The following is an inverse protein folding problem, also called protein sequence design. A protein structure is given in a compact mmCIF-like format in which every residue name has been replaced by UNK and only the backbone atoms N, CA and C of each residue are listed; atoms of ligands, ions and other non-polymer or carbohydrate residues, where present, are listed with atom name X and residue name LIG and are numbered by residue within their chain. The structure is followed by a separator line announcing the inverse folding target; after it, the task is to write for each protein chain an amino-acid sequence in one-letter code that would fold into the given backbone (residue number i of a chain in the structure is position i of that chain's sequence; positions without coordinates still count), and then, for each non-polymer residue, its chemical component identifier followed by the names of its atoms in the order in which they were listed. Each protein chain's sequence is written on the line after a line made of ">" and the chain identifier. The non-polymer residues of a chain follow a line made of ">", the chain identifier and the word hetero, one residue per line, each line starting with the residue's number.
data_IF_869953590620
#
_entry.id   IF_869953590620
#
_cell.length_a   1.000
_cell.length_b   1.000
_cell.length_c   1.000
_cell.angle_alpha   90.00
_cell.angle_beta   90.00
_cell.angle_gamma   90.00
#
_symmetry.space_group_name_H-M   'P 1'
#
loop_
_entity.id
_entity.type
_entity.pdbx_description
1 polymer ?
#
# COMPACT_ATOMS: atom_id res chain seq x y z
N UNK A 1 -33.28 13.67 52.18
CA UNK A 1 -31.65 13.50 51.91
C UNK A 1 -31.79 13.35 49.92
N UNK A 2 -30.99 14.37 49.45
CA UNK A 2 -31.15 14.17 47.78
C UNK A 2 -30.48 13.32 47.47
N UNK A 3 -30.33 12.45 46.52
CA UNK A 3 -29.80 11.40 45.68
C UNK A 3 -28.59 12.34 45.39
N UNK A 4 -27.09 11.31 45.61
CA UNK A 4 -25.90 11.94 45.33
C UNK A 4 -25.85 11.16 43.53
N UNK A 5 -26.07 12.15 42.60
CA UNK A 5 -25.97 11.18 41.17
C UNK A 5 -24.44 11.34 41.26
N UNK A 6 -24.03 9.87 41.51
CA UNK A 6 -22.81 9.21 41.18
C UNK A 6 -22.62 9.75 39.87
N UNK A 7 -21.33 10.73 39.21
CA UNK A 7 -21.08 11.36 38.08
C UNK A 7 -20.04 9.44 37.58
N UNK A 8 -20.78 9.59 36.43
CA UNK A 8 -20.03 8.40 36.04
C UNK A 8 -18.65 8.91 35.40
N UNK A 9 -17.75 7.75 35.81
CA UNK A 9 -16.69 7.78 35.02
C UNK A 9 -16.23 7.92 34.07
N UNK A 10 -14.92 9.21 34.45
CA UNK A 10 -14.39 9.79 33.12
C UNK A 10 -14.00 8.55 32.13
N UNK A 11 -15.00 8.43 30.70
CA UNK A 11 -14.52 7.91 29.79
C UNK A 11 -12.84 7.82 29.52
N UNK A 12 -12.27 6.51 29.10
CA UNK A 12 -11.03 6.34 28.99
C UNK A 12 -10.26 7.04 28.22
N UNK A 13 -9.06 7.66 28.36
CA UNK A 13 -8.74 8.50 27.67
C UNK A 13 -8.24 7.64 25.84
N UNK A 14 -8.47 6.63 25.89
CA UNK A 14 -8.40 5.97 24.38
C UNK A 14 -9.31 6.07 23.78
N UNK A 15 -10.61 6.84 23.26
CA UNK A 15 -11.79 7.43 22.74
C UNK A 15 -11.15 8.33 21.71
N UNK A 16 -10.57 8.90 21.34
CA UNK A 16 -9.66 9.46 20.69
C UNK A 16 -8.73 9.75 19.99
N UNK A 17 -8.36 8.73 19.72
CA UNK A 17 -7.20 8.14 19.30
C UNK A 17 -6.90 6.44 18.83
N UNK A 18 -6.25 6.26 17.95
CA UNK A 18 -5.65 4.35 17.77
C UNK A 18 -4.70 3.49 18.87
N UNK A 19 -4.08 4.48 19.54
CA UNK A 19 -3.37 4.13 20.67
C UNK A 19 -2.85 5.51 21.84
N UNK A 20 -2.20 6.38 21.39
CA UNK A 20 -2.22 7.75 21.83
C UNK A 20 -1.85 9.23 20.70
N UNK A 21 -2.37 9.87 21.21
CA UNK A 21 -2.26 10.68 20.01
C UNK A 21 -0.83 11.12 19.69
N UNK A 22 -0.09 11.41 20.53
CA UNK A 22 1.55 11.96 20.05
C UNK A 22 2.01 10.52 19.11
N UNK A 23 1.40 9.29 19.44
CA UNK A 23 2.54 7.92 18.70
C UNK A 23 1.50 7.90 17.55
N UNK A 24 0.51 8.15 17.76
CA UNK A 24 0.07 8.35 16.27
C UNK A 24 -0.14 8.89 15.37
N UNK A 25 0.04 10.35 15.81
CA UNK A 25 1.36 11.11 15.04
C UNK A 25 2.22 10.48 13.89
N UNK A 26 3.44 9.92 15.33
CA UNK A 26 4.65 9.56 14.61
C UNK A 26 4.43 8.29 13.45
N UNK A 27 3.37 7.24 14.17
CA UNK A 27 3.01 5.98 13.01
C UNK A 27 2.48 6.52 12.18
N UNK A 28 1.17 7.32 12.33
CA UNK A 28 0.64 7.49 10.64
C UNK A 28 1.46 9.07 10.18
N UNK A 29 2.56 8.82 10.13
CA UNK A 29 3.49 9.64 8.87
C UNK A 29 4.48 10.76 9.55
N UNK A 30 4.42 11.29 10.77
CA UNK A 30 5.32 12.03 11.42
C UNK A 30 7.03 11.74 11.54
N UNK A 31 7.12 10.08 11.57
CA UNK A 31 7.97 9.14 11.79
C UNK A 31 8.67 9.22 9.83
N UNK A 32 7.92 8.89 9.09
CA UNK A 32 7.50 9.32 7.88
C UNK A 32 7.92 10.50 6.89
N UNK A 33 7.74 11.35 7.70
CA UNK A 33 7.98 13.19 7.39
C UNK A 33 9.85 13.27 7.88
N UNK A 34 10.09 13.02 9.01
CA UNK A 34 11.23 12.85 9.39
C UNK A 34 12.57 12.59 9.12
N UNK A 35 12.61 10.97 8.64
CA UNK A 35 13.17 10.43 7.80
C UNK A 35 13.11 10.87 6.29
N UNK A 36 12.33 11.30 5.31
CA UNK A 36 12.25 11.53 4.13
C UNK A 36 13.27 13.26 4.61
N UNK A 37 12.63 14.08 5.59
CA UNK A 37 13.80 15.78 5.09
C UNK A 37 14.97 15.43 5.44
N UNK A 38 15.26 14.22 6.49
CA UNK A 38 17.23 14.04 6.91
C UNK A 38 17.91 13.43 5.50
N UNK A 39 17.07 12.02 4.68
CA UNK A 39 17.33 11.83 3.77
C UNK A 39 17.36 12.37 2.44
N UNK A 40 16.18 13.88 2.09
CA UNK A 40 16.94 15.04 1.56
C UNK A 40 17.79 15.73 1.91
N UNK A 41 17.63 16.07 3.20
CA UNK A 41 18.82 17.17 3.48
C UNK A 41 20.44 15.99 3.08
N UNK A 42 20.29 14.69 3.13
CA UNK A 42 21.66 14.10 3.03
C UNK A 42 21.76 13.69 1.57
N UNK A 43 20.75 13.96 0.36
CA UNK A 43 21.02 13.68 -0.79
C UNK A 43 21.46 14.98 -1.46
N UNK A 44 21.16 16.09 -0.39
CA UNK A 44 21.99 17.28 -0.89
C UNK A 44 23.55 17.47 -1.09
N UNK A 45 24.32 16.03 -0.06
CA UNK A 45 25.38 16.42 -0.31
C UNK A 45 25.97 14.74 -0.45
N UNK A 46 25.11 14.23 -1.77
CA UNK A 46 25.71 13.08 -2.13
C UNK A 46 26.96 13.24 -2.80
N UNK A 47 27.24 13.72 -3.03
CA UNK A 47 28.77 14.03 -3.72
C UNK A 47 29.75 13.52 -2.82
N UNK A 48 29.78 13.11 -1.65
CA UNK A 48 30.67 12.93 -0.36
C UNK A 48 30.38 11.14 -0.59
N UNK A 49 31.33 10.61 -0.92
CA UNK A 49 31.31 9.05 -0.30
C UNK A 49 30.58 8.62 0.75
N UNK A 50 30.64 9.23 1.39
CA UNK A 50 30.88 8.78 2.71
C UNK A 50 28.98 8.40 2.96
N UNK A 51 28.14 9.39 2.70
CA UNK A 51 26.93 10.03 2.66
C UNK A 51 26.07 9.02 1.86
N UNK A 52 26.74 9.13 0.52
CA UNK A 52 25.99 7.72 -0.60
C UNK A 52 26.28 6.48 0.16
N UNK A 53 27.10 6.01 0.87
CA UNK A 53 26.96 4.87 1.52
C UNK A 53 26.08 3.98 2.68
N UNK A 54 25.94 5.88 3.46
CA UNK A 54 25.03 5.70 4.14
C UNK A 54 23.39 5.53 3.74
N UNK A 55 23.55 6.19 2.54
CA UNK A 55 21.87 6.28 2.02
C UNK A 55 21.61 4.51 1.62
N UNK A 56 22.76 4.18 0.92
CA UNK A 56 22.42 2.35 0.66
C UNK A 56 22.14 1.57 1.76
N UNK A 57 23.18 1.82 2.68
CA UNK A 57 23.05 1.34 3.98
C UNK A 57 21.54 1.43 5.05
N UNK A 58 21.09 2.30 5.07
CA UNK A 58 19.33 2.90 5.28
C UNK A 58 18.49 2.13 3.98
N UNK A 59 18.72 2.00 3.00
CA UNK A 59 18.10 1.37 1.82
C UNK A 59 17.96 -0.31 2.73
N UNK A 60 19.11 -0.83 2.69
CA UNK A 60 19.00 -2.30 3.54
C UNK A 60 18.64 -2.48 4.73
N UNK A 61 18.74 -1.58 5.54
CA UNK A 61 17.67 -1.48 6.67
C UNK A 61 16.60 -1.71 6.22
N UNK A 62 16.07 -0.81 5.56
CA UNK A 62 14.58 -0.30 5.72
C UNK A 62 14.19 -2.08 4.79
N UNK A 63 15.15 -2.83 4.04
CA UNK A 63 14.33 -4.02 3.47
C UNK A 63 14.45 -5.12 4.77
N UNK A 64 15.69 -4.78 5.20
CA UNK A 64 15.50 -5.88 6.71
C UNK A 64 14.07 -5.34 7.34
N UNK A 65 13.53 -4.24 8.07
CA UNK A 65 12.86 -3.69 8.54
C UNK A 65 11.56 -4.87 8.06
N UNK A 66 11.26 -4.89 6.67
CA UNK A 66 10.11 -5.46 5.77
C UNK A 66 9.86 -6.65 6.46
N UNK A 67 10.77 -7.65 6.54
CA UNK A 67 10.58 -8.91 7.61
C UNK A 67 9.46 -8.53 9.22
N UNK A 68 9.81 -7.72 9.88
CA UNK A 68 9.18 -7.65 11.03
C UNK A 68 7.89 -6.54 10.92
N UNK A 69 7.67 -5.70 9.81
CA UNK A 69 6.71 -4.29 9.84
C UNK A 69 5.84 -4.74 8.82
N UNK A 70 6.49 -5.35 7.60
CA UNK A 70 5.62 -4.98 5.79
C UNK A 70 4.92 -6.35 5.77
N UNK A 71 6.00 -7.59 5.97
CA UNK A 71 5.17 -8.46 5.82
C UNK A 71 4.47 -9.13 7.20
N UNK A 72 4.32 -8.67 8.53
CA UNK A 72 2.96 -8.86 8.83
C UNK A 72 1.72 -7.91 8.42
N UNK A 73 2.01 -7.10 8.23
CA UNK A 73 0.95 -6.25 7.58
C UNK A 73 0.15 -6.72 6.41
N UNK A 74 0.70 -7.19 5.79
CA UNK A 74 0.04 -8.35 4.78
C UNK A 74 -0.42 -9.29 5.61
N UNK A 75 -0.08 -10.06 6.75
CA UNK A 75 -0.92 -11.38 6.54
C UNK A 75 -2.09 -10.86 7.59
N UNK A 76 -1.60 -9.74 8.75
CA UNK A 76 -3.04 -9.35 9.18
C UNK A 76 -4.31 -8.82 8.27
N UNK A 77 -4.04 -8.54 7.15
CA UNK A 77 -5.40 -8.14 6.36
C UNK A 77 -6.07 -9.80 6.11
N UNK A 78 -4.85 -10.78 6.07
CA UNK A 78 -5.75 -11.76 5.43
C UNK A 78 -6.33 -12.43 6.87
N UNK A 79 -5.70 -11.93 7.62
CA UNK A 79 -6.48 -13.03 9.10
C UNK A 79 -8.00 -12.08 9.19
N UNK A 80 -7.62 -10.80 9.03
CA UNK A 80 -8.77 -9.82 9.66
C UNK A 80 -10.11 -10.41 8.84
N UNK A 81 -9.64 -10.77 7.66
CA UNK A 81 -10.76 -11.05 6.20
C UNK A 81 -11.20 -12.43 6.57
N UNK A 82 -10.49 -14.00 6.95
CA UNK A 82 -10.50 -14.95 7.15
C UNK A 82 -11.27 -15.61 8.28
N UNK A 83 -10.58 -14.53 9.68
CA UNK A 83 -11.40 -14.96 10.46
C UNK A 83 -12.98 -14.85 10.80
N UNK A 84 -13.45 -13.81 10.13
CA UNK A 84 -14.75 -13.24 10.05
C UNK A 84 -15.52 -14.36 9.73
N UNK A 85 -15.03 -15.59 9.37
CA UNK A 85 -16.01 -16.66 8.82
C UNK A 85 -16.58 -16.55 7.32
N UNK A 86 -17.05 -17.86 7.41
CA UNK A 86 -17.85 -18.28 5.84
C UNK A 86 -18.49 -17.57 5.43
N UNK A 87 -19.53 -16.55 5.99
CA UNK A 87 -20.52 -15.82 5.79
C UNK A 87 -20.19 -14.45 4.73
N UNK A 88 -18.97 -13.80 5.49
CA UNK A 88 -18.42 -13.24 5.25
C UNK A 88 -17.00 -13.25 4.17
N UNK A 89 -16.67 -14.03 4.21
CA UNK A 89 -15.75 -14.52 2.85
C UNK A 89 -16.75 -14.86 1.49
N UNK A 90 -17.98 -15.13 1.29
CA UNK A 90 -19.00 -15.85 0.48
C UNK A 90 -19.69 -14.38 0.22
N UNK A 91 -20.11 -13.21 1.15
CA UNK A 91 -20.30 -12.94 0.36
C UNK A 91 -19.32 -11.41 0.05
N UNK A 92 -17.92 -11.49 -0.28
CA UNK A 92 -16.75 -10.76 -0.71
C UNK A 92 -16.36 -11.69 -1.87
N UNK A 93 -17.26 -12.91 -2.79
CA UNK A 93 -16.60 -14.00 -2.91
C UNK A 93 -15.37 -13.28 -4.18
N UNK A 94 -16.03 -12.48 -4.98
CA UNK A 94 -15.37 -11.71 -5.47
C UNK A 94 -13.68 -11.38 -5.15
N UNK A 95 -13.51 -10.62 -4.05
CA UNK A 95 -11.96 -10.05 -3.54
C UNK A 95 -11.43 -11.32 -3.31
N UNK A 96 -12.03 -12.13 -2.42
CA UNK A 96 -11.80 -13.15 -1.36
C UNK A 96 -11.30 -14.68 -2.34
N UNK A 97 -12.12 -14.81 -3.25
CA UNK A 97 -11.92 -16.05 -4.20
C UNK A 97 -11.41 -16.10 -5.28
N UNK A 98 -12.25 -15.22 -6.14
CA UNK A 98 -11.97 -15.16 -7.19
C UNK A 98 -11.13 -14.34 -7.92
N UNK A 99 -10.63 -13.16 -7.44
CA UNK A 99 -9.35 -12.55 -7.46
C UNK A 99 -8.02 -13.57 -7.42
N UNK A 100 -7.81 -14.25 -5.66
CA UNK A 100 -6.90 -15.25 -5.98
C UNK A 100 -6.59 -16.51 -6.27
N UNK A 101 -7.94 -16.82 -6.91
CA UNK A 101 -8.14 -17.73 -8.30
C UNK A 101 -7.71 -17.37 -9.76
N UNK A 102 -7.69 -16.51 -9.97
CA UNK A 102 -7.34 -15.67 -11.23
C UNK A 102 -5.68 -15.33 -10.89
N UNK A 103 -5.44 -14.86 -9.83
CA UNK A 103 -3.88 -15.03 -10.24
C UNK A 103 -3.06 -15.72 -9.49
N UNK A 104 -3.56 -16.98 -8.98
CA UNK A 104 -3.10 -18.24 -8.80
C UNK A 104 -3.10 -19.10 -10.65
N UNK A 105 -3.65 -18.88 -11.10
CA UNK A 105 -3.90 -19.18 -12.26
C UNK A 105 -3.04 -18.31 -13.71
N UNK A 106 -3.30 -17.49 -12.95
CA UNK A 106 -1.88 -16.96 -14.04
C UNK A 106 -0.76 -16.56 -13.78
N UNK A 107 -0.05 -16.77 -12.77
CA UNK A 107 0.84 -17.05 -12.21
C UNK A 107 1.39 -18.53 -12.62
N UNK A 108 0.51 -19.70 -12.51
CA UNK A 108 0.40 -21.19 -12.82
C UNK A 108 0.38 -20.89 -14.35
N UNK A 109 0.01 -20.42 -15.03
CA UNK A 109 0.47 -20.18 -16.44
C UNK A 109 1.85 -19.21 -17.48
N UNK A 110 2.15 -18.32 -16.32
CA UNK A 110 3.33 -17.98 -16.24
C UNK A 110 4.62 -19.10 -16.08
N UNK A 111 4.33 -19.71 -15.48
CA UNK A 111 5.63 -20.97 -15.12
C UNK A 111 5.32 -22.08 -16.13
N UNK A 112 3.83 -22.57 -16.08
CA UNK A 112 4.72 -23.17 -17.38
C UNK A 112 4.15 -23.13 -18.57
N UNK A 113 4.41 -22.11 -19.06
CA UNK A 113 4.69 -21.20 -20.31
C UNK A 113 5.73 -20.51 -20.16
N UNK A 114 6.24 -20.75 -19.18
CA UNK A 114 7.77 -19.48 -19.27
C UNK A 114 8.23 -19.54 -20.34
N UNK A 115 9.14 -20.14 -21.04
CA UNK A 115 10.15 -20.39 -22.00
C UNK A 115 9.36 -20.22 -23.44
N UNK A 116 8.07 -20.10 -23.51
CA UNK A 116 7.51 -19.79 -25.02
C UNK A 116 8.07 -18.57 -25.28
N UNK A 117 8.91 -18.54 -26.52
CA UNK A 117 9.03 -17.34 -27.44
C UNK A 117 7.50 -16.53 -27.57
N UNK A 118 6.98 -15.47 -27.31
CA UNK A 118 5.92 -14.38 -26.94
C UNK A 118 5.41 -14.79 -28.80
N UNK A 119 6.45 -14.54 -29.62
CA UNK A 119 6.69 -14.49 -31.34
C UNK A 119 5.66 -15.37 -31.89
N UNK A 120 5.72 -16.67 -31.11
CA UNK A 120 5.59 -17.96 -31.51
C UNK A 120 4.17 -18.06 -31.45
N UNK A 121 3.36 -17.87 -30.52
CA UNK A 121 1.94 -17.21 -30.33
C UNK A 121 0.95 -16.77 -31.64
N UNK A 122 0.15 -17.78 -31.53
CA UNK A 122 -0.89 -17.38 -32.98
C UNK A 122 -1.62 -16.16 -32.80
N UNK A 123 -1.78 -15.56 -31.70
CA UNK A 123 -2.57 -14.32 -31.09
C UNK A 123 -1.40 -12.98 -31.12
N UNK A 124 0.46 -13.45 -31.53
CA UNK A 124 1.02 -12.26 -30.72
C UNK A 124 0.96 -10.70 -31.70
N UNK A 125 1.03 -11.22 -32.91
CA UNK A 125 0.81 -10.66 -34.04
C UNK A 125 -0.64 -9.27 -34.15
N UNK A 126 -1.70 -9.83 -33.60
CA UNK A 126 -3.00 -9.50 -34.00
C UNK A 126 -2.82 -8.74 -32.45
N UNK A 127 -2.40 -9.36 -31.21
CA UNK A 127 -2.17 -8.54 -29.78
C UNK A 127 -1.13 -7.06 -29.68
N UNK A 128 -0.30 -7.38 -31.01
CA UNK A 128 1.01 -6.54 -30.45
C UNK A 128 0.08 -4.96 -31.46
N UNK A 129 -0.79 -5.27 -32.37
CA UNK A 129 -1.56 -4.21 -33.46
C UNK A 129 -2.67 -3.71 -32.22
N UNK A 130 -3.52 -4.09 -31.76
CA UNK A 130 -4.34 -4.09 -30.69
C UNK A 130 -3.41 -2.90 -29.46
N UNK A 131 -2.63 -3.40 -29.41
CA UNK A 131 -1.89 -2.76 -27.71
C UNK A 131 -1.04 -1.41 -28.55
N UNK A 132 -0.35 -1.51 -29.58
CA UNK A 132 0.20 -0.35 -29.79
C UNK A 132 -0.17 0.97 -30.17
N UNK A 133 -1.49 1.59 -29.80
CA UNK A 133 -1.71 2.46 -29.32
C UNK A 133 -2.08 3.23 -27.52
N UNK A 134 -1.84 2.08 -27.03
CA UNK A 134 -1.27 2.30 -25.27
C UNK A 134 0.15 2.29 -25.27
N UNK A 135 0.98 1.59 -26.36
CA UNK A 135 2.71 1.22 -25.77
C UNK A 135 2.99 0.57 -25.60
N UNK A 136 1.91 -0.98 -25.82
CA UNK A 136 2.07 -2.12 -25.18
C UNK A 136 2.62 -2.99 -26.23
N UNK A 137 2.92 -2.72 -27.34
CA UNK A 137 2.90 -3.73 -28.41
C UNK A 137 4.69 -4.20 -28.09
N UNK A 138 5.44 -3.64 -27.83
CA UNK A 138 6.88 -3.62 -27.41
C UNK A 138 7.03 -5.14 -26.23
N UNK A 139 6.15 -5.23 -25.37
CA UNK A 139 6.09 -6.23 -24.58
C UNK A 139 5.43 -7.47 -25.31
N UNK A 140 4.42 -7.39 -26.29
CA UNK A 140 4.08 -8.58 -27.32
C UNK A 140 4.92 -8.97 -28.31
N UNK A 141 5.94 -7.89 -28.82
CA UNK A 141 6.74 -8.53 -30.09
C UNK A 141 8.18 -8.52 -29.73
N UNK A 142 8.77 -8.17 -28.68
CA UNK A 142 9.95 -7.44 -28.53
C UNK A 142 10.52 -8.58 -27.21
N UNK A 143 9.14 -9.06 -26.15
CA UNK A 143 9.39 -9.71 -25.17
C UNK A 143 9.63 -10.99 -25.05
N UNK A 144 10.63 -11.41 -24.57
CA UNK A 144 11.72 -12.22 -24.85
C UNK A 144 10.96 -13.79 -24.92
N UNK A 145 10.08 -13.81 -23.60
CA UNK A 145 9.38 -14.98 -23.26
C UNK A 145 8.20 -14.71 -22.14
N UNK A 146 7.08 -15.53 -22.58
CA UNK A 146 5.77 -15.42 -22.68
C UNK A 146 5.68 -15.32 -21.00
N UNK A 147 6.01 -16.23 -20.27
CA UNK A 147 6.51 -16.28 -18.58
C UNK A 147 7.08 -14.58 -18.10
N UNK A 148 8.01 -14.07 -18.85
CA UNK A 148 8.30 -12.42 -18.72
C UNK A 148 7.11 -11.67 -19.39
N UNK A 149 6.40 -11.85 -20.05
CA UNK A 149 5.37 -10.97 -20.63
C UNK A 149 3.84 -11.02 -19.00
N UNK A 150 3.71 -12.06 -18.62
CA UNK A 150 2.50 -12.42 -17.90
C UNK A 150 2.97 -11.90 -16.60
N UNK A 151 4.34 -11.77 -15.92
CA UNK A 151 4.91 -11.46 -14.96
C UNK A 151 4.94 -10.01 -14.86
N UNK A 152 5.25 -9.43 -16.19
CA UNK A 152 4.96 -7.88 -16.38
C UNK A 152 4.08 -7.30 -16.17
N UNK A 153 2.64 -7.80 -16.66
CA UNK A 153 1.63 -7.35 -17.30
C UNK A 153 1.04 -7.81 -15.56
N UNK A 154 1.62 -8.25 -14.46
CA UNK A 154 1.09 -8.83 -13.06
C UNK A 154 1.68 -7.84 -12.74
N UNK A 155 2.95 -7.38 -12.65
CA UNK A 155 4.04 -6.64 -11.94
C UNK A 155 2.97 -4.78 -12.13
N UNK A 156 2.68 -4.75 -13.57
CA UNK A 156 2.10 -3.34 -14.04
C UNK A 156 0.99 -3.07 -13.45
N UNK A 157 -0.04 -4.30 -13.58
CA UNK A 157 -0.89 -4.18 -12.15
C UNK A 157 -1.21 -3.90 -10.51
N UNK A 158 0.17 -4.86 -10.60
CA UNK A 158 0.20 -4.74 -9.00
C UNK A 158 1.18 -3.30 -8.92
N UNK A 159 1.67 -2.20 -9.50
CA UNK A 159 2.00 -0.84 -9.36
C UNK A 159 0.71 -0.19 -9.40
N UNK A 160 0.29 -0.88 -10.27
CA UNK A 160 -1.04 0.54 -10.84
C UNK A 160 -2.24 0.37 -9.36
N UNK A 161 -2.18 -0.94 -9.16
CA UNK A 161 -3.21 -0.98 -7.72
C UNK A 161 -2.70 -0.61 -6.25
N UNK A 162 -1.18 -0.81 -6.33
CA UNK A 162 -0.49 0.01 -4.63
C UNK A 162 -0.66 1.32 -4.72
N UNK A 163 -0.78 1.98 -5.47
CA UNK A 163 -0.70 3.97 -5.78
C UNK A 163 -2.00 3.45 -5.08
N UNK A 164 -3.39 3.35 -5.52
CA UNK A 164 -4.72 2.91 -5.04
C UNK A 164 -4.70 2.56 -3.63
N UNK A 165 -4.66 1.37 -3.49
CA UNK A 165 -4.36 0.73 -1.76
C UNK A 165 -3.36 2.00 -1.00
N UNK A 166 -2.45 3.12 -1.28
CA UNK A 166 -2.53 3.83 -0.41
C UNK A 166 -2.65 4.61 -0.48
N UNK A 167 -3.55 5.23 -1.14
CA UNK A 167 -4.04 6.66 -0.93
C UNK A 167 -5.74 6.35 -0.25
N UNK A 168 -5.98 5.29 -0.53
CA UNK A 168 -7.35 4.81 0.23
C UNK A 168 -6.91 4.57 2.07
N UNK A 169 -6.02 3.98 1.64
CA UNK A 169 -5.20 3.74 3.58
C UNK A 169 -4.98 5.02 4.16
N UNK A 170 -4.59 6.36 3.58
CA UNK A 170 -4.34 7.93 3.63
C UNK A 170 -5.70 8.53 3.93
N UNK A 171 -6.33 7.91 3.19
CA UNK A 171 -8.22 8.90 3.14
C UNK A 171 -8.49 8.25 4.59
N UNK A 172 -8.47 6.76 4.51
CA UNK A 172 -8.97 6.09 5.76
C UNK A 172 -8.67 6.82 6.82
N UNK A 173 -7.06 6.84 7.35
CA UNK A 173 -6.45 7.71 8.25
C UNK A 173 -6.99 8.92 9.01
N UNK A 174 -7.26 9.95 7.85
CA UNK A 174 -8.06 11.14 7.76
C UNK A 174 -9.28 10.80 8.49
N UNK A 175 -10.27 9.86 7.79
CA UNK A 175 -11.56 10.08 7.97
C UNK A 175 -11.81 9.53 9.57
N UNK A 176 -10.65 8.69 10.23
CA UNK A 176 -10.71 8.40 11.21
C UNK A 176 -10.70 8.87 12.21
N UNK A 177 -9.70 10.36 12.24
CA UNK A 177 -8.90 11.58 12.82
C UNK A 177 -10.03 12.66 12.36
N UNK A 178 -10.79 12.96 11.53
CA UNK A 178 -11.64 14.06 11.74
C UNK A 178 -12.83 13.60 12.19
N UNK A 179 -13.28 11.84 12.90
CA UNK A 179 -13.85 11.89 13.84
C UNK A 179 -13.84 11.84 15.62
N UNK A 180 -12.35 11.66 15.43
CA UNK A 180 -11.83 11.74 17.12
C UNK A 180 -11.97 12.93 16.94
N UNK A 181 -11.34 13.79 16.07
CA UNK A 181 -11.47 15.03 16.23
C UNK A 181 -13.13 16.21 16.31
N UNK A 182 -13.95 15.18 16.24
CA UNK A 182 -15.56 15.89 16.19
C UNK A 182 -15.06 16.95 15.01
N UNK A 183 -14.39 16.64 13.70
CA UNK A 183 -13.61 17.53 12.43
C UNK A 183 -15.23 16.95 11.71
N UNK A 184 -16.09 17.29 11.36
CA UNK A 184 -17.26 16.53 10.64
C UNK A 184 -16.79 17.34 8.97
N UNK A 185 -16.85 16.59 8.11
CA UNK A 185 -16.61 16.44 6.61
C UNK A 185 -17.88 16.42 6.13
N UNK A 186 -18.37 17.44 5.25
CA UNK A 186 -19.68 17.15 4.03
C UNK A 186 -18.83 15.98 3.41
N UNK A 187 -20.04 15.72 2.61
CA UNK A 187 -20.08 14.76 1.53
C UNK A 187 -19.01 15.30 0.07
N UNK A 188 -19.31 16.40 0.04
CA UNK A 188 -18.29 16.93 -1.04
C UNK A 188 -16.75 17.24 -0.52
N UNK A 189 -16.79 17.44 0.91
CA UNK A 189 -15.29 17.61 1.30
C UNK A 189 -14.60 16.62 1.60
N UNK A 190 -15.06 15.03 1.75
CA UNK A 190 -14.59 13.84 1.63
C UNK A 190 -14.38 13.72 0.02
N UNK A 191 -15.24 13.98 -0.97
CA UNK A 191 -15.25 13.52 -2.41
C UNK A 191 -13.66 14.12 -2.57
N UNK A 192 -13.15 15.85 -2.48
CA UNK A 192 -12.20 16.57 -2.94
C UNK A 192 -11.13 15.70 -2.54
N UNK A 193 -11.02 15.51 -1.39
CA UNK A 193 -9.85 14.98 -0.04
C UNK A 193 -9.64 13.29 -0.80
N UNK A 194 -10.59 13.51 -1.43
CA UNK A 194 -10.24 11.58 -1.77
C UNK A 194 -9.45 11.68 -3.49
N UNK A 195 -10.40 12.96 -4.36
CA UNK A 195 -9.66 13.15 -5.08
C UNK A 195 -8.24 13.71 -5.64
N UNK A 196 -8.37 14.53 -4.51
CA UNK A 196 -6.78 15.05 -4.09
C UNK A 196 -5.69 13.63 -3.90
N UNK A 197 -5.99 12.74 -3.15
CA UNK A 197 -5.43 11.74 -2.99
C UNK A 197 -5.13 11.14 -4.50
N UNK A 198 -6.30 10.49 -5.35
CA UNK A 198 -6.05 10.36 -6.42
C UNK A 198 -5.28 10.71 -7.42
N UNK A 199 -5.15 12.00 -7.02
CA UNK A 199 -4.80 12.91 -8.32
C UNK A 199 -2.66 12.35 -8.46
N UNK A 200 -2.59 12.28 -6.92
CA UNK A 200 -1.44 12.36 -6.78
C UNK A 200 -0.52 10.76 -7.18
N UNK A 201 -1.59 9.83 -6.85
CA UNK A 201 -1.92 8.33 -7.63
C UNK A 201 -1.05 8.12 -9.12
N UNK A 202 -2.94 8.96 -9.78
CA UNK A 202 -2.56 8.88 -11.22
C UNK A 202 -1.21 9.75 -11.70
N UNK A 203 -0.67 11.19 -10.92
CA UNK A 203 0.61 11.46 -11.57
C UNK A 203 2.05 10.60 -11.78
N UNK A 204 1.62 9.73 -10.05
CA UNK A 204 3.34 8.84 -9.32
C UNK A 204 2.79 7.44 -11.10
N UNK A 205 1.57 7.03 -11.10
CA UNK A 205 1.60 6.15 -12.37
C UNK A 205 2.22 6.62 -13.68
N UNK A 206 1.32 7.77 -14.26
CA UNK A 206 1.91 8.23 -15.28
C UNK A 206 3.49 8.80 -15.90
N UNK A 207 4.27 9.25 -14.38
CA UNK A 207 5.83 9.57 -14.57
C UNK A 207 6.64 8.44 -14.72
N UNK A 208 6.06 7.10 -13.72
CA UNK A 208 6.78 6.30 -13.99
C UNK A 208 6.28 5.31 -15.44
N UNK A 209 5.76 5.39 -16.02
CA UNK A 209 5.05 4.83 -17.78
C UNK A 209 5.25 5.95 -18.80
N UNK A 210 6.45 7.43 -18.54
CA UNK A 210 6.45 7.67 -19.68
C UNK A 210 7.58 7.18 -20.61
N UNK A 211 7.91 6.75 -20.16
CA UNK A 211 9.44 6.20 -20.93
C UNK A 211 9.11 4.87 -21.98
N UNK A 212 8.20 4.09 -22.28
CA UNK A 212 8.12 2.68 -22.71
C UNK A 212 9.06 1.94 -22.65
N UNK A 213 10.44 2.17 -21.71
CA UNK A 213 11.15 1.73 -21.72
C UNK A 213 11.23 -0.05 -21.02
N UNK A 214 12.14 -0.51 -21.50
CA UNK A 214 12.03 -2.01 -20.46
C UNK A 214 12.82 -1.71 -19.58
N UNK A 215 12.19 -2.42 -18.05
CA UNK A 215 12.74 -2.20 -16.88
C UNK A 215 13.50 -3.76 -16.30
N UNK A 216 13.95 -3.12 -15.71
CA UNK A 216 14.77 -4.53 -14.53
C UNK A 216 14.33 -4.68 -13.19
N UNK A 217 13.23 -5.48 -12.44
CA UNK A 217 12.77 -5.52 -11.09
C UNK A 217 13.21 -6.78 -10.57
N UNK A 218 13.45 -6.81 -9.49
CA UNK A 218 14.95 -8.29 -8.67
C UNK A 218 15.26 -8.78 -9.91
N UNK A 219 14.71 -9.53 -10.64
CA UNK A 219 15.53 -10.81 -11.64
C UNK A 219 14.65 -10.43 -12.91
N UNK A 220 13.40 -10.08 -13.04
CA UNK A 220 12.95 -10.27 -14.26
C UNK A 220 12.56 -8.25 -15.13
N UNK A 221 12.10 -8.99 -16.61
CA UNK A 221 12.39 -7.56 -16.87
C UNK A 221 10.47 -7.48 -17.17
N UNK A 222 10.59 -6.02 -17.13
CA UNK A 222 8.77 -5.97 -17.45
C UNK A 222 9.10 -4.49 -18.39
N UNK A 223 8.17 -4.49 -19.17
CA UNK A 223 7.92 -2.67 -19.96
C UNK A 223 6.87 -1.97 -18.62
N UNK A 224 7.13 -1.03 -18.91
CA UNK A 224 6.65 0.43 -18.95
C UNK A 224 5.48 0.86 -20.01
N UNK A 225 4.81 1.45 -19.57
CA UNK A 225 3.68 1.90 -21.23
C UNK A 225 4.51 3.29 -21.84
N UNK A 226 4.26 3.57 -22.75
CA UNK A 226 4.93 4.56 -23.57
C UNK A 226 3.50 5.96 -23.53
N UNK A 227 3.43 6.35 -22.37
CA UNK A 227 2.54 7.63 -22.04
C UNK A 227 3.09 8.71 -22.68
N UNK A 228 1.85 9.48 -23.77
CA UNK A 228 2.59 10.84 -24.08
C UNK A 228 3.05 11.77 -22.78
N UNK A 229 4.13 12.57 -23.71
CA UNK A 229 4.60 13.68 -22.52
C UNK A 229 3.69 14.71 -21.65
N UNK A 230 2.63 14.99 -22.45
CA UNK A 230 1.84 16.01 -22.09
C UNK A 230 0.94 15.16 -21.11
N UNK A 231 1.16 13.98 -20.53
CA UNK A 231 0.00 13.05 -19.90
C UNK A 231 0.55 13.67 -18.33
N UNK A 232 2.00 13.96 -18.76
CA UNK A 232 2.81 14.19 -16.58
C UNK A 232 2.39 15.41 -16.45
N UNK A 233 2.32 16.88 -17.31
CA UNK A 233 1.74 17.92 -16.81
C UNK A 233 0.86 18.23 -16.51
N UNK A 234 -0.04 17.58 -17.37
CA UNK A 234 -1.60 17.40 -17.17
C UNK A 234 -1.83 16.43 -15.45
N UNK A 235 -1.77 15.57 -15.58
CA UNK A 235 -1.58 14.91 -14.28
C UNK A 235 -1.37 15.34 -12.99
N UNK A 236 0.36 17.04 -13.22
CA UNK A 236 0.54 17.35 -12.23
C UNK A 236 -0.15 18.89 -11.95
N UNK A 237 -1.25 19.35 -13.10
CA UNK A 237 -2.25 20.05 -12.94
C UNK A 237 -3.56 19.76 -11.96
N UNK A 238 -3.47 18.19 -12.26
CA UNK A 238 -4.61 17.30 -11.34
C UNK A 238 -4.32 17.47 -9.80
N UNK A 239 -3.23 17.61 -9.96
CA UNK A 239 -2.27 17.27 -8.55
C UNK A 239 -3.05 18.66 -7.72
N UNK A 240 -2.18 19.43 -8.79
CA UNK A 240 -2.63 20.97 -8.08
C UNK A 240 -3.53 21.35 -7.77
N UNK A 241 -4.64 21.54 -8.63
CA UNK A 241 -6.05 21.71 -8.82
C UNK A 241 -6.42 21.02 -7.38
N UNK A 242 -6.51 20.02 -6.97
CA UNK A 242 -7.11 18.80 -6.46
C UNK A 242 -6.49 19.04 -4.46
N UNK A 243 -5.62 19.11 -4.76
CA UNK A 243 -4.57 20.24 -3.47
C UNK A 243 -5.02 21.07 -2.88
N UNK A 244 -5.69 22.35 -3.74
CA UNK A 244 -5.80 23.61 -3.56
C UNK A 244 -7.63 23.54 -2.73
N UNK A 245 -7.92 22.50 -4.21
CA UNK A 245 -9.53 22.82 -3.58
C UNK A 245 -9.37 21.93 -2.44
N UNK A 246 -8.28 20.62 -1.74
CA UNK A 246 -8.83 20.58 -0.87
C UNK A 246 -8.34 21.75 0.33
N UNK A 247 -7.56 22.20 0.08
CA UNK A 247 -6.87 23.18 1.07
C UNK A 247 -7.72 24.28 1.25
N UNK A 248 -8.69 24.65 0.55
CA UNK A 248 -10.11 25.60 0.50
C UNK A 248 -10.86 25.24 0.90
N UNK A 249 -11.58 24.00 0.50
CA UNK A 249 -12.83 23.58 0.92
C UNK A 249 -12.69 23.07 2.31
N UNK A 250 -11.66 22.00 2.77
CA UNK A 250 -11.46 21.18 3.76
C UNK A 250 -10.61 21.68 4.98
N UNK A 251 -9.80 22.85 5.03
CA UNK A 251 -9.33 23.51 5.97
C UNK A 251 -9.75 24.99 6.08
N UNK A 252 -9.60 25.54 4.70
CA UNK A 252 -10.18 27.29 5.06
C UNK A 252 -11.66 27.64 5.00
N UNK A 253 -12.88 26.84 4.45
CA UNK A 253 -14.18 26.97 4.57
C UNK A 253 -14.49 26.59 6.03
N UNK A 254 -13.65 25.33 6.19
CA UNK A 254 -14.26 25.00 7.71
C UNK A 254 -13.65 25.98 9.31
N UNK A 255 -12.37 26.43 8.73
CA UNK A 255 -12.08 27.73 9.69
C UNK A 255 -12.98 28.80 9.42
N UNK A 256 -13.24 29.10 8.30
CA UNK A 256 -13.98 30.31 8.41
C UNK A 256 -15.41 30.03 9.21
N UNK A 257 -16.46 28.87 9.03
CA UNK A 257 -16.90 28.83 9.53
C UNK A 257 -17.43 28.26 10.57
N UNK A 258 -16.25 27.83 11.30
CA UNK A 258 -16.29 27.28 12.79
C UNK A 258 -15.02 27.98 13.69
N UNK A 259 -14.39 28.25 13.01
CA UNK A 259 -12.72 28.87 13.60
C UNK A 259 -11.82 27.87 13.78
N UNK A 260 -12.01 26.53 13.59
CA UNK A 260 -11.88 25.35 13.71
C UNK A 260 -10.56 24.64 12.81
N UNK A 261 -9.47 24.74 12.86
CA UNK A 261 -8.75 23.62 12.05
C UNK A 261 -8.74 22.41 12.07
N UNK A 262 -7.94 21.27 11.35
CA UNK A 262 -7.89 20.07 11.33
C UNK A 262 -6.96 19.55 12.24
N UNK A 263 -6.95 18.70 12.70
CA UNK A 263 -5.39 18.28 13.78
C UNK A 263 -4.32 18.06 12.99
N UNK A 264 -3.77 17.64 13.25
CA UNK A 264 -1.67 17.20 13.00
C UNK A 264 -1.88 16.07 12.55
N UNK A 265 -2.45 15.14 13.59
CA UNK A 265 -3.31 13.63 12.93
C UNK A 265 -4.03 13.42 11.85
N UNK A 266 -4.93 14.56 11.47
CA UNK A 266 -5.82 14.68 10.34
C UNK A 266 -4.44 14.75 9.11
N UNK A 267 -4.06 15.74 9.01
CA UNK A 267 -3.57 16.26 8.05
C UNK A 267 -1.64 15.32 7.60
N UNK A 268 -1.33 14.94 8.37
CA UNK A 268 0.41 14.08 8.58
C UNK A 268 0.07 13.12 7.60
N UNK A 269 -0.75 12.20 7.50
CA UNK A 269 -0.95 10.71 6.35
C UNK A 269 -1.08 11.45 5.12
N UNK A 270 -1.72 12.53 4.80
CA UNK A 270 -1.79 13.32 3.42
C UNK A 270 -0.20 13.45 3.15
N UNK A 271 0.12 14.75 4.37
CA UNK A 271 1.27 15.37 4.16
C UNK A 271 2.77 14.10 3.75
N UNK A 272 2.36 12.80 4.63
CA UNK A 272 3.76 11.85 4.09
C UNK A 272 3.45 11.30 2.86
N UNK A 273 2.03 11.04 2.79
CA UNK A 273 2.05 10.50 1.20
C UNK A 273 2.86 11.75 -0.13
N UNK A 274 2.13 12.83 0.24
CA UNK A 274 2.74 13.74 -1.15
C UNK A 274 4.01 14.15 -1.08
N UNK A 275 4.72 13.94 -0.09
CA UNK A 275 6.35 13.88 0.05
C UNK A 275 7.24 12.69 -1.01
N UNK A 276 6.72 11.74 -0.27
CA UNK A 276 7.49 10.38 -0.74
C UNK A 276 6.96 10.44 -2.45
N UNK A 277 6.00 11.30 -2.53
CA UNK A 277 5.86 10.76 -4.24
C UNK A 277 5.84 12.28 -4.90
N UNK A 278 6.70 12.67 -4.61
CA UNK A 278 7.32 14.38 -5.09
C UNK A 278 8.18 13.75 -6.04
N UNK A 279 8.01 14.35 -7.43
CA UNK A 279 9.50 13.89 -8.54
C UNK A 279 11.02 13.84 -7.61
N UNK A 280 11.21 14.78 -7.02
CA UNK A 280 12.46 14.71 -6.25
C UNK A 280 13.08 13.90 -5.57
N UNK A 281 11.89 13.16 -4.48
CA UNK A 281 12.49 11.47 -4.26
C UNK A 281 12.17 10.39 -4.65
N UNK A 282 11.21 10.35 -5.94
CA UNK A 282 11.18 8.93 -6.01
C UNK A 282 12.55 8.76 -7.16
N UNK A 283 13.77 9.62 -7.58
CA UNK A 283 14.56 9.31 -8.29
C UNK A 283 15.61 8.35 -7.52
N UNK A 284 15.48 7.92 -6.05
CA UNK A 284 16.48 7.49 -5.17
C UNK A 284 15.83 6.00 -5.48
N UNK A 285 17.06 5.05 -5.05
CA UNK A 285 16.33 3.59 -4.79
C UNK A 285 15.73 3.23 -3.24
N UNK A 286 15.92 4.23 -2.48
CA UNK A 286 15.43 3.93 -0.99
C UNK A 286 14.44 4.63 -0.87
N UNK A 287 13.42 4.93 -1.87
CA UNK A 287 12.15 5.37 -2.20
C UNK A 287 11.21 4.24 -2.44
N UNK A 288 12.02 2.97 -3.09
CA UNK A 288 10.78 1.54 -3.41
C UNK A 288 10.88 0.76 -2.00
N UNK A 289 12.02 1.34 -0.64
CA UNK A 289 11.58 0.53 0.56
C UNK A 289 11.55 1.12 1.72
N UNK A 290 11.54 2.61 1.50
CA UNK A 290 11.03 3.78 2.60
C UNK A 290 9.04 3.94 1.97
N UNK A 291 8.82 3.88 1.28
CA UNK A 291 7.23 4.15 1.26
C UNK A 291 6.43 3.09 1.53
N UNK A 292 6.60 1.57 1.13
CA UNK A 292 6.17 0.62 1.82
C UNK A 292 5.75 0.07 2.94
N UNK A 293 7.78 0.20 3.93
CA UNK A 293 7.76 0.77 5.18
C UNK A 293 6.77 1.18 5.55
N UNK A 294 7.39 2.78 5.80
CA UNK A 294 6.37 3.72 6.23
C UNK A 294 4.62 3.24 6.18
N UNK A 295 4.09 2.69 4.72
CA UNK A 295 2.68 2.60 4.89
C UNK A 295 2.32 1.59 5.86
N UNK A 296 3.50 0.48 5.74
CA UNK A 296 3.32 -0.86 6.98
C UNK A 296 2.65 -0.45 8.24
N UNK A 297 3.69 0.71 8.62
CA UNK A 297 3.86 1.31 9.77
C UNK A 297 2.59 2.24 10.04
N UNK A 298 2.10 2.98 9.22
CA UNK A 298 1.01 3.62 9.32
C UNK A 298 -0.34 2.53 9.49
N UNK A 299 -0.82 1.23 9.15
CA UNK A 299 -1.52 0.85 8.97
C UNK A 299 -1.54 -0.17 10.59
N UNK A 300 0.04 -0.36 11.25
CA UNK A 300 0.05 -1.14 12.51
C UNK A 300 -1.46 -0.46 13.59
N UNK A 301 -0.89 0.50 13.93
CA UNK A 301 -2.28 1.62 15.08
C UNK A 301 -3.54 0.90 14.75
N UNK A 302 -3.72 0.98 13.10
CA UNK A 302 -5.48 -0.19 13.21
C UNK A 302 -5.38 -1.15 13.42
N UNK A 303 -4.79 -2.22 13.11
CA UNK A 303 -4.31 -3.56 13.43
C UNK A 303 -4.17 -4.12 15.13
N UNK A 304 -3.41 -3.07 15.47
CA UNK A 304 -3.13 -3.32 17.33
C UNK A 304 -5.15 -2.56 17.55
N UNK A 305 -5.55 -2.06 17.10
CA UNK A 305 -7.11 -1.11 17.62
C UNK A 305 -7.74 -2.25 17.60
N UNK A 306 -7.90 -3.07 16.52
CA UNK A 306 -8.90 -3.61 16.20
C UNK A 306 -8.49 -5.70 17.07
N UNK A 307 -7.28 -5.74 17.14
CA UNK A 307 -7.00 -7.23 17.71
C UNK A 307 -6.36 -6.90 19.26
N UNK A 308 -6.45 -5.54 19.60
CA UNK A 308 -6.72 -5.43 21.72
C UNK A 308 -8.39 -5.28 21.75
N UNK A 309 -8.72 -4.67 21.12
CA UNK A 309 -10.49 -4.82 21.33
C UNK A 309 -11.31 -6.19 20.77
N UNK A 310 -10.98 -6.92 20.12
CA UNK A 310 -10.78 -8.60 19.84
C UNK A 310 -10.31 -9.05 21.01
N UNK A 311 -9.46 -8.66 21.49
CA UNK A 311 -8.98 -9.70 22.99
C UNK A 311 -9.67 -9.43 24.01
N UNK A 312 -9.62 -7.84 24.51
CA UNK A 312 -10.71 -7.27 25.32
C UNK A 312 -12.29 -8.25 25.26
N UNK A 313 -12.76 -8.23 24.13
CA UNK A 313 -14.19 -8.83 23.74
C UNK A 313 -13.95 -10.13 24.35
N UNK A 314 -12.84 -11.08 23.74
CA UNK A 314 -12.67 -12.30 24.47
C UNK A 314 -12.21 -12.94 25.69
N UNK A 315 -11.90 -11.35 26.92
CA UNK A 315 -11.39 -11.86 27.77
C UNK A 315 -9.91 -12.69 27.72
N UNK A 316 -8.99 -12.09 26.57
CA UNK A 316 -8.03 -12.97 26.30
C UNK A 316 -6.31 -11.93 27.14
N UNK A 317 -5.71 -12.76 27.21
CA UNK A 317 -4.16 -12.25 28.01
C UNK A 317 -3.44 -11.68 27.37
N UNK A 318 -2.66 -10.45 27.49
CA UNK A 318 -1.99 -9.74 26.21
C UNK A 318 -0.73 -10.98 25.75
N UNK A 319 -0.79 -12.14 26.86
CA UNK A 319 0.02 -12.96 26.08
C UNK A 319 -0.06 -13.58 24.64
N UNK A 320 -1.60 -13.88 24.62
CA UNK A 320 -2.42 -14.46 23.26
C UNK A 320 -2.48 -13.56 22.31
N UNK A 321 -2.52 -11.84 22.81
CA UNK A 321 -2.16 -10.80 21.64
C UNK A 321 -0.45 -10.78 20.92
N UNK A 322 0.49 -10.94 22.00
CA UNK A 322 1.76 -10.91 21.67
C UNK A 322 1.91 -12.42 20.74
N UNK A 323 1.18 -13.67 20.92
CA UNK A 323 1.35 -14.89 19.97
C UNK A 323 0.45 -14.73 18.90
N UNK A 324 -0.67 -14.05 18.96
CA UNK A 324 -0.77 -13.60 17.52
C UNK A 324 0.16 -12.71 16.44
N UNK A 325 0.95 -11.59 17.28
CA UNK A 325 1.86 -10.77 16.28
C UNK A 325 2.46 -11.83 15.92
N UNK A 326 2.99 -12.77 17.06
CA UNK A 326 4.40 -13.36 16.96
C UNK A 326 3.98 -15.01 15.45
N UNK A 327 2.90 -15.62 15.53
CA UNK A 327 2.41 -15.90 14.57
C UNK A 327 1.99 -15.39 13.18
N UNK A 328 2.03 -14.26 13.12
CA UNK A 328 1.63 -13.55 11.94
C UNK A 328 3.20 -13.23 11.18
N UNK A 329 4.10 -12.52 12.32
CA UNK A 329 5.56 -12.03 11.74
C UNK A 329 5.53 -13.76 10.92
N UNK A 330 5.84 -14.27 11.81
CA UNK A 330 6.90 -16.17 11.13
C UNK A 330 5.64 -16.69 9.88
N UNK A 331 4.42 -16.49 10.10
CA UNK A 331 3.88 -16.72 8.81
C UNK A 331 3.77 -15.79 7.38
N UNK A 332 4.57 -14.55 7.91
CA UNK A 332 5.05 -13.73 7.25
C UNK A 332 5.89 -14.06 6.38
N UNK A 333 7.19 -14.44 7.32
CA UNK A 333 8.51 -14.99 6.91
C UNK A 333 8.25 -16.00 5.88
N UNK A 334 7.79 -17.03 6.58
CA UNK A 334 7.27 -18.50 5.62
C UNK A 334 6.46 -18.03 4.07
N UNK A 335 6.01 -17.04 3.55
CA UNK A 335 4.68 -16.50 2.74
C UNK A 335 5.65 -16.07 1.87
N UNK A 336 6.85 -15.57 1.96
CA UNK A 336 7.55 -14.21 1.40
C UNK A 336 8.48 -15.14 1.34
N UNK A 337 9.68 -15.61 1.88
CA UNK A 337 10.86 -16.10 2.54
C UNK A 337 10.95 -17.61 2.21
N UNK A 338 11.17 -18.26 3.08
CA UNK A 338 11.32 -19.32 2.93
C UNK A 338 10.35 -20.34 2.36
N UNK A 339 8.90 -20.54 2.69
CA UNK A 339 8.85 -21.37 1.18
C UNK A 339 9.07 -21.28 0.24
N UNK A 340 8.33 -19.85 -0.75
CA UNK A 340 8.77 -19.51 -2.37
C UNK A 340 10.75 -19.93 -2.54
N UNK A 341 11.38 -19.81 -2.10
CA UNK A 341 12.68 -19.80 -2.27
C UNK A 341 13.16 -21.51 -2.00
N UNK A 342 12.32 -21.86 -1.50
CA UNK A 342 12.92 -23.27 -0.86
C UNK A 342 12.04 -24.32 -2.18
N UNK A 343 10.99 -24.09 -2.65
CA UNK A 343 10.24 -24.16 -3.80
C UNK A 343 11.43 -23.89 -5.19
N UNK A 344 12.01 -22.85 -5.30
CA UNK A 344 12.74 -22.10 -6.08
C UNK A 344 13.73 -23.04 -6.51
N UNK A 345 14.40 -23.58 -5.28
CA UNK A 345 15.51 -24.72 -5.37
C UNK A 345 15.23 -25.97 -5.11
N UNK A 346 14.21 -26.58 -5.14
CA UNK A 346 14.00 -27.75 -5.04
C UNK A 346 13.25 -27.73 -6.95
N UNK A 347 13.19 -27.11 -7.09
CA UNK A 347 12.53 -26.84 -9.07
C UNK A 347 14.09 -26.43 -9.52
N UNK A 348 14.78 -25.82 -9.32
CA UNK A 348 16.47 -25.59 -9.42
C UNK A 348 15.94 -24.43 -11.10
N UNK A 349 14.87 -23.27 -10.37
CA UNK A 349 14.49 -22.55 -10.99
C UNK A 349 15.32 -21.62 -12.14
N UNK A 350 15.76 -21.04 -10.99
CA UNK A 350 17.51 -20.19 -11.06
C UNK A 350 18.56 -20.49 -12.62
N UNK A 351 18.72 -22.13 -12.45
CA UNK A 351 19.06 -22.62 -13.38
C UNK A 351 17.79 -22.66 -14.87
N UNK A 352 16.85 -23.29 -14.58
CA UNK A 352 15.91 -23.60 -15.86
C UNK A 352 15.25 -22.12 -16.69
N UNK A 353 15.27 -21.37 -15.68
CA UNK A 353 14.30 -20.39 -16.02
C UNK A 353 15.01 -18.89 -16.03
N UNK A 354 16.25 -18.67 -15.55
CA UNK A 354 16.83 -17.87 -14.95
C UNK A 354 16.24 -16.90 -14.17
N UNK A 355 15.46 -17.30 -13.24
CA UNK A 355 14.57 -16.33 -12.09
C UNK A 355 14.44 -17.09 -11.29
N UNK A 356 14.09 -16.86 -10.15
CA UNK A 356 13.45 -16.90 -8.55
C UNK A 356 12.23 -16.85 -8.58
N UNK A 357 11.66 -17.79 -9.45
CA UNK A 357 9.99 -17.65 -10.04
C UNK A 357 8.95 -17.78 -8.91
N UNK A 358 9.20 -18.28 -7.91
CA UNK A 358 8.56 -18.63 -6.72
C UNK A 358 8.55 -17.25 -5.87
N UNK A 359 9.33 -16.96 -5.55
CA UNK A 359 9.69 -15.54 -4.66
C UNK A 359 8.98 -14.62 -5.28
N UNK A 360 9.49 -14.02 -6.61
CA UNK A 360 8.34 -13.45 -7.26
C UNK A 360 7.13 -13.61 -7.56
N UNK A 361 6.76 -14.88 -7.76
CA UNK A 361 5.08 -15.15 -8.35
C UNK A 361 4.73 -14.74 -6.25
N UNK A 362 5.12 -15.26 -5.25
CA UNK A 362 4.77 -14.86 -3.71
C UNK A 362 4.35 -13.53 -3.32
N UNK A 363 5.56 -12.54 -3.78
CA UNK A 363 5.59 -11.62 -3.68
C UNK A 363 4.36 -10.77 -4.63
N UNK A 364 4.38 -10.67 -5.69
CA UNK A 364 2.81 -10.42 -6.58
C UNK A 364 1.58 -10.69 -6.26
N UNK A 365 1.75 -11.84 -5.96
CA UNK A 365 0.18 -12.61 -5.73
C UNK A 365 -0.21 -12.16 -4.17
N UNK A 366 0.71 -11.79 -3.21
CA UNK A 366 0.43 -11.61 -2.02
C UNK A 366 -0.30 -10.36 -1.84
N UNK A 367 0.67 -9.12 -2.88
CA UNK A 367 0.72 -7.64 -2.73
C UNK A 367 -0.89 -7.41 -3.56
N UNK A 368 -1.05 -7.78 -4.70
CA UNK A 368 -2.30 -7.93 -5.38
C UNK A 368 -3.15 -8.28 -4.17
N UNK A 369 -3.53 -9.16 -3.76
CA UNK A 369 -4.61 -9.79 -3.49
C UNK A 369 -4.72 -9.49 -2.13
N UNK A 370 -4.00 -8.76 -1.16
CA UNK A 370 -3.79 -7.82 -0.39
C UNK A 370 -4.57 -6.59 -0.48
N UNK A 371 -4.32 -5.55 -1.57
CA UNK A 371 -4.98 -4.48 -1.54
C UNK A 371 -6.51 -4.91 -1.87
N UNK A 372 -7.04 -6.15 -2.35
CA UNK A 372 -8.49 -6.39 -2.82
C UNK A 372 -9.41 -6.85 -1.32
N UNK A 373 -8.48 -7.66 -0.73
CA UNK A 373 -8.76 -7.88 0.67
C UNK A 373 -9.09 -6.65 1.81
N UNK A 374 -7.88 -5.43 1.89
CA UNK A 374 -8.24 -4.48 2.80
C UNK A 374 -9.43 -3.38 1.99
N UNK A 375 -9.23 -3.37 0.90
CA UNK A 375 -11.05 -2.82 0.23
C UNK A 375 -12.68 -3.50 0.88
N UNK A 376 -12.22 -4.84 1.29
CA UNK A 376 -13.43 -5.29 2.44
C UNK A 376 -13.34 -5.29 3.34
N UNK A 377 -12.37 -5.31 4.14
CA UNK A 377 -12.13 -5.43 5.48
C UNK A 377 -12.23 -3.70 6.35
N UNK A 378 -11.65 -2.53 5.83
CA UNK A 378 -11.53 -1.34 5.90
C UNK A 378 -13.11 -0.52 5.66
N UNK A 379 -14.15 -0.87 5.76
CA UNK A 379 -15.47 0.01 4.79
C UNK A 379 -16.18 0.64 6.71
N UNK A 380 -15.92 1.31 6.46
CA UNK A 380 -16.70 2.31 7.80
C UNK A 380 -18.20 2.20 7.68
N UNK A 381 -18.87 1.67 6.37
CA UNK A 381 -20.39 1.43 6.30
C UNK A 381 -20.96 0.02 7.63
N UNK A 382 -19.43 -0.65 7.37
CA UNK A 382 -18.97 -2.13 7.94
C UNK A 382 -19.77 -1.91 9.90
N UNK A 383 -20.58 -2.46 10.32
CA UNK A 383 -20.77 -2.33 11.84
C UNK A 383 -19.76 -2.62 12.85
N UNK A 384 -19.04 -3.96 12.37
CA UNK A 384 -17.93 -4.46 13.58
C UNK A 384 -16.35 -3.39 13.77
N UNK A 385 -16.11 -3.12 12.19
CA UNK A 385 -15.11 -2.46 11.64
C UNK A 385 -15.80 -0.86 12.68
N UNK A 386 -16.37 -0.61 12.63
CA UNK A 386 -17.00 0.66 13.47
C UNK A 386 -16.89 0.50 15.39
N UNK A 387 -17.44 -0.32 15.31
CA UNK A 387 -17.22 -1.24 17.20
C UNK A 387 -15.79 -1.50 17.60
N UNK A 388 -15.26 -2.04 16.62
CA UNK A 388 -13.59 -2.28 17.25
C UNK A 388 -12.82 -1.14 17.06
N UNK A 389 -12.97 0.16 15.81
CA UNK A 389 -12.17 0.91 15.45
C UNK A 389 -12.40 2.23 16.44
N UNK A 390 -14.03 3.06 16.38
CA UNK A 390 -14.27 3.89 16.56
C UNK A 390 -14.98 4.13 17.94
N UNK A 391 -14.82 2.90 18.76
CA UNK A 391 -15.55 2.92 20.47
C UNK A 391 -14.07 2.05 21.10
#
# INVERSE_FOLDING_TARGET
>A
MPDAVLASPPAPAHRHALTTRPLDFWLLGGASLLVWLVMAVAAAFRTRPDVDQRLGQAAVLALSLSLVLNYPHFLFSYRLAYTRGRGFVLAHWWQLIAVPLALAGLLAAAYAFYQVPVANLPWAAAAAGALSPFGLNAQVVSGPRFGDLLLGITFNLMILTIGWHYTKQVFGCMMVYAHFDGYPLTPDQRRVTRWALLGMWALVFVDNNRSGAWRSHLTFSYSSFDLPDLAAPVAGLIVATGLGLAAYRVVYANYTASGRLPSVNFLVPMAALYVWWLPLTRQEEFYFFMAPLFHSVQYLPFVYRVEDSRRRTARASQAALVGVVAAVVVAGWLAFELVPATVDRFLDTSAALGISFFVIAAMLFINIHHYFIDNTIWRFSDAEVRAHLLQ
#
